data_IF_410014430661
#
_entry.id   IF_410014430661
#
_cell.length_a   1.000
_cell.length_b   1.000
_cell.length_c   1.000
_cell.angle_alpha   90.00
_cell.angle_beta   90.00
_cell.angle_gamma   90.00
#
_symmetry.space_group_name_H-M   'P 1'
#
loop_
_entity.id
_entity.type
_entity.pdbx_description
1 polymer ?
#
# COMPACT_ATOMS: atom_id res chain seq x y z
N UNK A 1 1.63 4.81 10.29
CA UNK A 1 2.21 3.60 9.55
C UNK A 1 2.42 4.14 8.12
N UNK A 2 3.74 4.27 7.88
CA UNK A 2 4.56 4.59 6.31
C UNK A 2 4.36 3.37 5.77
N UNK A 3 5.24 2.89 4.55
CA UNK A 3 5.45 2.12 3.88
C UNK A 3 6.65 1.19 4.07
N UNK A 4 7.61 2.01 4.93
CA UNK A 4 8.80 1.58 5.32
C UNK A 4 8.40 1.00 6.57
N UNK A 5 7.96 1.25 7.24
CA UNK A 5 6.75 0.80 8.96
C UNK A 5 6.11 -0.29 8.37
N UNK A 6 5.10 -0.30 7.56
CA UNK A 6 4.68 -1.37 6.98
C UNK A 6 5.21 -2.72 6.43
N UNK A 7 6.55 -2.23 5.99
CA UNK A 7 7.52 -3.37 5.00
C UNK A 7 8.61 -4.07 6.50
N UNK A 8 8.98 -3.34 7.37
CA UNK A 8 9.51 -3.61 8.28
C UNK A 8 8.99 -4.22 8.99
N UNK A 9 7.70 -3.97 9.42
CA UNK A 9 6.32 -5.01 10.31
C UNK A 9 6.27 -6.61 9.38
N UNK A 10 6.23 -6.10 8.39
CA UNK A 10 5.99 -7.57 6.96
C UNK A 10 7.11 -8.55 7.27
N UNK A 11 8.56 -7.61 7.40
CA UNK A 11 9.78 -9.10 7.67
C UNK A 11 9.66 -9.62 8.95
N UNK A 12 9.26 -8.95 9.97
CA UNK A 12 9.85 -8.96 11.37
C UNK A 12 8.58 -10.33 11.54
N UNK A 13 6.69 -10.24 10.90
CA UNK A 13 6.65 -10.87 11.02
C UNK A 13 6.46 -12.33 10.14
N UNK A 14 7.81 -12.77 8.94
CA UNK A 14 7.98 -13.46 8.38
C UNK A 14 8.20 -14.80 8.87
N UNK A 15 8.10 -16.04 8.96
CA UNK A 15 8.03 -17.23 9.13
C UNK A 15 9.01 -17.69 8.74
N UNK A 16 9.61 -17.18 7.45
CA UNK A 16 10.83 -17.58 6.31
C UNK A 16 11.46 -16.24 5.82
N UNK A 17 12.68 -16.41 5.17
CA UNK A 17 13.49 -14.83 4.91
C UNK A 17 12.70 -14.38 3.78
N UNK A 18 12.30 -13.26 3.81
CA UNK A 18 11.82 -12.39 3.06
C UNK A 18 12.44 -12.35 1.60
N UNK A 19 11.61 -12.51 0.57
CA UNK A 19 12.22 -13.02 -0.62
C UNK A 19 12.22 -11.67 -1.82
N UNK A 20 11.02 -10.79 -1.79
CA UNK A 20 10.91 -9.65 -2.06
C UNK A 20 11.91 -8.22 -2.04
N UNK A 21 11.86 -7.34 -3.52
CA UNK A 21 12.24 -6.06 -2.96
C UNK A 21 11.34 -4.85 -2.21
N UNK A 22 9.79 -4.98 -2.61
CA UNK A 22 8.88 -4.76 -1.59
C UNK A 22 7.92 -5.57 -1.20
N UNK A 23 7.24 -5.20 -0.16
CA UNK A 23 6.13 -5.80 0.13
C UNK A 23 4.28 -6.18 -0.28
N UNK A 24 4.40 -4.98 -1.26
CA UNK A 24 3.07 -3.96 -2.11
C UNK A 24 3.63 -3.23 -3.03
N UNK A 25 2.82 -2.69 -3.54
CA UNK A 25 2.42 -1.07 -4.39
C UNK A 25 1.18 -1.00 -4.64
N UNK A 26 0.86 0.41 -4.86
CA UNK A 26 0.08 0.99 -5.26
C UNK A 26 -1.03 0.35 -6.47
N UNK A 27 -2.26 0.84 -6.37
CA UNK A 27 -3.30 0.63 -7.60
C UNK A 27 -3.70 1.57 -7.76
N UNK A 28 -3.77 1.48 -9.39
CA UNK A 28 -4.70 2.35 -9.95
C UNK A 28 -6.29 2.39 -9.57
N UNK A 29 -7.00 3.69 -9.97
CA UNK A 29 -8.12 3.60 -10.15
C UNK A 29 -8.61 3.52 -11.58
N UNK A 30 -9.74 3.29 -11.73
CA UNK A 30 -10.33 2.96 -13.12
C UNK A 30 -11.36 4.16 -13.09
N UNK A 31 -11.05 4.75 -14.78
CA UNK A 31 -10.07 3.92 -15.91
C UNK A 31 -8.54 4.87 -15.71
N UNK A 32 -7.99 4.19 -15.99
CA UNK A 32 -6.79 3.86 -15.62
C UNK A 32 -6.08 5.47 -15.68
N UNK A 33 -5.51 5.80 -13.96
CA UNK A 33 -4.04 6.64 -13.45
C UNK A 33 -3.60 5.83 -13.53
N UNK A 34 -2.16 6.90 -14.26
CA UNK A 34 -0.75 6.35 -14.43
C UNK A 34 -0.21 6.48 -13.38
N UNK A 35 0.02 4.94 -12.74
CA UNK A 35 1.11 4.83 -11.32
C UNK A 35 2.46 5.00 -12.15
N UNK A 36 3.53 5.73 -11.88
CA UNK A 36 4.57 6.10 -11.74
C UNK A 36 5.16 4.41 -10.99
N UNK A 37 5.63 3.51 -11.90
CA UNK A 37 6.51 2.40 -11.05
C UNK A 37 7.56 2.41 -10.89
N UNK A 38 8.59 3.38 -11.84
CA UNK A 38 9.83 3.67 -11.61
C UNK A 38 9.99 4.61 -10.00
N UNK A 39 8.64 4.77 -9.25
CA UNK A 39 8.98 5.76 -7.83
C UNK A 39 8.91 4.87 -7.07
N UNK A 40 9.58 4.89 -6.09
CA UNK A 40 9.79 4.24 -4.70
C UNK A 40 8.13 4.65 -3.79
N UNK A 41 7.79 6.02 -4.39
CA UNK A 41 6.68 6.50 -3.80
C UNK A 41 5.28 5.59 -3.79
N UNK A 42 5.80 4.40 -5.03
CA UNK A 42 4.90 3.64 -5.48
C UNK A 42 4.63 2.37 -4.68
N UNK A 43 5.66 1.91 -3.77
CA UNK A 43 5.62 1.23 -3.02
C UNK A 43 6.41 0.82 -1.82
N UNK A 44 5.27 -0.29 -0.98
CA UNK A 44 5.50 -0.41 0.54
C UNK A 44 7.09 -1.29 0.70
N UNK A 45 8.00 -0.61 0.62
CA UNK A 45 9.52 -0.93 0.84
C UNK A 45 10.38 0.24 1.58
N UNK A 46 11.42 -0.18 1.97
CA UNK A 46 12.43 0.47 2.40
C UNK A 46 12.82 1.91 2.43
N UNK A 47 13.10 2.83 2.84
CA UNK A 47 12.77 4.26 2.65
C UNK A 47 11.45 5.24 2.12
N UNK A 48 10.59 4.38 2.32
CA UNK A 48 8.81 4.42 2.12
C UNK A 48 8.70 5.65 3.40
N UNK A 49 8.99 7.00 3.41
CA UNK A 49 8.91 7.58 4.74
C UNK A 49 7.39 7.90 4.70
N UNK A 50 6.31 8.13 3.41
CA UNK A 50 5.21 8.63 3.76
C UNK A 50 4.12 7.56 4.06
N UNK A 51 3.14 8.36 4.36
CA UNK A 51 1.72 7.46 5.17
C UNK A 51 0.85 6.80 3.94
N UNK A 52 0.45 5.45 4.60
CA UNK A 52 -0.55 4.46 3.99
C UNK A 52 -1.47 5.14 3.42
N UNK A 53 -2.17 5.56 4.42
CA UNK A 53 -2.91 6.42 4.21
C UNK A 53 -2.73 8.17 3.66
N UNK A 54 -3.30 7.89 2.35
CA UNK A 54 -3.20 9.33 1.95
C UNK A 54 -3.95 9.47 0.12
N UNK A 55 -4.04 10.64 -0.54
CA UNK A 55 -4.50 11.18 -1.48
C UNK A 55 -3.69 11.17 -2.30
N UNK A 56 -3.50 10.55 -3.50
CA UNK A 56 -2.56 10.77 -4.91
C UNK A 56 -2.76 12.24 -5.28
N UNK A 57 -2.03 12.27 -6.44
CA UNK A 57 -2.49 13.62 -7.45
C UNK A 57 -3.25 14.34 -7.32
N UNK A 58 -4.29 13.60 -7.86
CA UNK A 58 -5.90 14.00 -8.23
C UNK A 58 -6.97 14.07 -7.18
N UNK A 59 -6.22 13.71 -5.94
CA UNK A 59 -7.28 13.67 -5.22
C UNK A 59 -7.98 12.75 -4.53
N UNK A 60 -7.61 11.56 -5.31
CA UNK A 60 -7.95 10.20 -4.54
C UNK A 60 -7.60 9.72 -3.93
N UNK A 61 -8.00 8.92 -3.04
CA UNK A 61 -7.73 7.70 -2.12
C UNK A 61 -6.35 6.72 -2.66
N UNK A 62 -5.09 6.81 -2.19
CA UNK A 62 -4.75 5.47 -2.33
C UNK A 62 -4.69 4.57 -2.33
N UNK A 63 -4.98 3.44 -2.92
CA UNK A 63 -5.39 2.07 -2.64
C UNK A 63 -3.92 1.14 -3.00
N UNK A 64 -3.87 0.11 -1.99
CA UNK A 64 -3.13 -0.53 -2.10
C UNK A 64 -3.02 -2.38 -2.23
N UNK A 65 -1.83 -2.81 -3.08
CA UNK A 65 -2.13 -4.51 -3.11
C UNK A 65 -0.63 -4.76 -1.76
N UNK A 66 -1.27 -5.71 -1.29
CA UNK A 66 -0.12 -6.47 -0.65
C UNK A 66 0.49 -7.98 -1.35
N UNK A 67 1.81 -7.68 -1.10
CA UNK A 67 2.26 -8.94 -2.00
C UNK A 67 3.58 -9.20 -1.87
N UNK A 68 3.24 -10.56 -0.65
CA UNK A 68 4.28 -10.95 -0.04
C UNK A 68 4.80 -11.99 -0.32
N UNK A 69 6.52 -12.18 -0.13
CA UNK A 69 7.13 -13.32 -1.19
C UNK A 69 8.32 -13.71 0.17
N UNK A 70 8.05 -15.17 0.45
CA UNK A 70 8.82 -15.14 1.70
C UNK A 70 9.38 -16.85 1.02
N UNK A 71 10.71 -17.01 1.54
CA UNK A 71 11.38 -18.32 0.97
C UNK A 71 11.95 -19.47 1.90
N UNK A 72 12.13 -20.43 2.04
CA UNK A 72 12.83 -21.33 2.50
C UNK A 72 13.57 -21.84 1.52
N UNK A 73 15.48 -21.27 1.51
CA UNK A 73 16.52 -21.58 1.07
C UNK A 73 17.22 -23.17 0.75
N UNK A 74 16.77 -23.78 2.21
CA UNK A 74 17.18 -24.76 2.41
C UNK A 74 16.15 -25.90 1.59
N UNK A 75 14.72 -25.31 1.48
CA UNK A 75 13.99 -26.78 1.64
C UNK A 75 13.81 -26.39 -0.08
N UNK A 76 13.81 -25.43 -0.37
CA UNK A 76 13.93 -24.65 -1.53
C UNK A 76 12.32 -24.23 -2.24
N UNK A 77 11.93 -23.74 -1.51
CA UNK A 77 10.23 -23.54 -1.60
C UNK A 77 10.23 -22.44 -0.83
N UNK A 78 9.00 -21.66 -1.77
CA UNK A 78 8.41 -20.30 -2.04
C UNK A 78 6.97 -20.19 -1.02
N UNK A 79 6.57 -19.50 -0.66
CA UNK A 79 5.68 -18.56 -0.25
C UNK A 79 5.02 -17.54 -0.30
N UNK A 80 3.74 -17.47 -1.02
CA UNK A 80 3.15 -16.51 -1.49
C UNK A 80 1.88 -16.03 -0.48
N UNK A 81 1.78 -14.57 -0.57
CA UNK A 81 0.64 -13.80 0.11
C UNK A 81 0.11 -12.53 -0.67
N UNK A 82 -1.03 -12.38 -0.92
CA UNK A 82 -2.07 -11.63 -1.72
C UNK A 82 -3.00 -11.05 -1.12
N UNK A 83 -2.85 -9.22 -1.01
CA UNK A 83 -4.63 -9.12 -0.13
C UNK A 83 -4.38 -7.37 -0.81
N UNK A 84 -5.83 -7.30 -0.79
CA UNK A 84 -6.15 -5.94 -1.17
C UNK A 84 -6.59 -5.21 0.38
N UNK A 85 -5.56 -4.67 1.14
CA UNK A 85 -5.99 -4.15 2.50
C UNK A 85 -6.93 -3.09 2.83
N UNK A 86 -8.26 -3.30 3.56
CA UNK A 86 -8.86 -1.97 3.47
C UNK A 86 -8.10 -1.69 4.59
N UNK A 87 -7.99 -0.06 4.18
CA UNK A 87 -7.36 0.70 5.03
C UNK A 87 -8.87 1.54 5.63
N UNK A 88 -9.94 1.63 5.51
CA UNK A 88 -10.91 1.93 6.18
C UNK A 88 -11.55 3.60 5.59
N UNK A 89 -12.56 4.11 5.41
CA UNK A 89 -12.75 5.57 5.23
C UNK A 89 -11.68 6.73 6.18
N UNK A 90 -11.32 7.65 5.82
CA UNK A 90 -11.19 8.84 6.34
C UNK A 90 -12.63 9.28 6.10
N UNK A 91 -13.41 9.85 7.21
CA UNK A 91 -14.78 10.37 7.19
C UNK A 91 -13.68 11.76 6.89
N UNK A 92 -13.96 12.27 6.06
CA UNK A 92 -13.78 13.70 5.92
C UNK A 92 -14.92 14.27 6.37
N UNK A 93 -14.85 14.93 7.41
CA UNK A 93 -15.60 16.08 7.99
C UNK A 93 -16.47 16.67 6.82
N UNK A 94 -17.82 16.66 6.42
CA UNK A 94 -18.37 17.06 5.10
C UNK A 94 -18.51 18.36 5.63
N UNK A 95 -17.98 19.62 5.34
CA UNK A 95 -18.42 20.72 6.23
C UNK A 95 -18.86 21.24 4.02
N UNK A 96 -19.74 22.01 4.31
CA UNK A 96 -20.68 22.68 3.57
C UNK A 96 -21.02 22.10 2.32
N UNK A 97 -22.41 21.16 2.42
CA UNK A 97 -23.68 21.28 1.22
C UNK A 97 -24.61 22.22 2.24
N UNK A 98 -24.28 23.62 2.52
CA UNK A 98 -25.86 24.25 3.08
C UNK A 98 -27.09 24.13 1.47
N UNK A 99 -28.13 23.59 1.95
CA UNK A 99 -28.98 23.87 0.77
C UNK A 99 -29.35 25.74 0.81
N UNK A 100 -29.58 26.16 0.21
CA UNK A 100 -29.57 27.96 -0.06
C UNK A 100 -31.37 27.26 0.51
N UNK A 101 -32.01 28.06 1.23
CA UNK A 101 -32.88 28.36 1.64
C UNK A 101 -34.13 28.90 0.91
N UNK A 102 -35.16 28.29 0.72
CA UNK A 102 -36.72 28.63 -0.24
C UNK A 102 -37.10 29.72 1.15
#
# INVERSE_FOLDING_TARGET
>A
MTGEQLFAHVVERAGWEFGGAHSGHLINQFPYETIDSAKIASYIAPGRDQPMRRTGRNGQVCHWFLEIHQVDRERQIGRFYEELPDLGHQQSCCSAYRPVLG
#
